data_IF_354649532788
#
_entry.id   IF_354649532788
#
_cell.length_a   1.000
_cell.length_b   1.000
_cell.length_c   1.000
_cell.angle_alpha   90.00
_cell.angle_beta   90.00
_cell.angle_gamma   90.00
#
_symmetry.space_group_name_H-M   'P 1'
#
loop_
_entity.id
_entity.type
_entity.pdbx_description
1 polymer ?
#
# COMPACT_ATOMS: atom_id res chain seq x y z
N UNK A 1 -6.53 4.21 21.13
CA UNK A 1 -5.35 5.43 21.28
C UNK A 1 -4.47 5.63 20.68
N UNK A 2 -3.62 4.75 21.58
CA UNK A 2 -2.04 4.81 20.95
C UNK A 2 -1.57 3.87 20.34
N UNK A 3 -2.30 2.68 20.27
CA UNK A 3 -2.06 1.37 18.99
C UNK A 3 -2.55 2.03 17.75
N UNK A 4 -3.69 2.42 17.52
CA UNK A 4 -4.52 3.03 16.83
C UNK A 4 -3.10 4.14 15.89
N UNK A 5 -3.12 5.05 16.44
CA UNK A 5 -2.17 5.80 16.22
C UNK A 5 -0.73 5.21 15.52
N UNK A 6 -0.05 4.34 16.56
CA UNK A 6 1.23 3.71 15.81
C UNK A 6 0.38 2.85 14.53
N UNK A 7 -0.38 2.30 14.26
CA UNK A 7 -1.25 1.58 12.95
C UNK A 7 -0.99 2.49 12.09
N UNK A 8 -2.05 3.88 12.42
CA UNK A 8 -2.25 4.82 11.05
C UNK A 8 -0.84 5.45 10.87
N UNK A 9 0.24 5.09 11.53
CA UNK A 9 1.66 5.91 11.19
C UNK A 9 1.84 5.16 10.32
N UNK A 10 2.20 3.44 10.92
CA UNK A 10 2.85 3.04 10.14
C UNK A 10 1.99 2.35 8.34
N UNK A 11 0.72 2.35 8.71
CA UNK A 11 -0.10 2.68 7.08
C UNK A 11 0.73 4.02 6.16
N UNK A 12 0.84 4.79 6.27
CA UNK A 12 1.25 6.10 6.05
C UNK A 12 2.70 6.09 5.46
N UNK A 13 3.45 5.03 6.17
CA UNK A 13 4.82 4.56 5.36
C UNK A 13 4.68 3.63 4.70
N UNK A 14 4.22 2.62 4.94
CA UNK A 14 3.87 1.05 3.87
C UNK A 14 3.17 1.16 2.80
N UNK A 15 2.00 1.85 3.06
CA UNK A 15 1.28 1.94 1.38
C UNK A 15 1.53 2.44 0.41
N UNK A 16 2.36 3.69 0.59
CA UNK A 16 2.91 4.40 -0.53
C UNK A 16 4.20 3.84 -0.80
N UNK A 17 5.03 3.11 0.00
CA UNK A 17 6.24 2.37 -0.10
C UNK A 17 5.73 1.18 -1.44
N UNK A 18 4.99 0.38 -0.84
CA UNK A 18 4.86 -0.96 -1.84
C UNK A 18 4.25 -0.11 -2.88
N UNK A 19 3.21 0.69 -2.69
CA UNK A 19 2.67 1.30 -4.51
C UNK A 19 3.84 1.65 -5.10
N UNK A 20 4.74 2.34 -4.88
CA UNK A 20 6.02 3.19 -5.42
C UNK A 20 6.92 1.79 -6.06
N UNK A 21 6.87 1.00 -5.00
CA UNK A 21 7.67 -0.16 -5.90
C UNK A 21 7.03 -1.27 -6.95
N UNK A 22 5.78 -1.26 -7.18
CA UNK A 22 4.99 -1.84 -7.82
C UNK A 22 4.72 -1.20 -9.01
N UNK A 23 4.91 -0.28 -8.45
CA UNK A 23 4.62 0.98 -10.13
C UNK A 23 5.89 1.76 -10.81
N UNK A 24 6.80 0.94 -10.04
CA UNK A 24 8.61 1.81 -10.87
C UNK A 24 9.62 0.63 -10.76
N UNK A 25 9.36 -0.07 -9.46
CA UNK A 25 10.82 -1.10 -9.46
C UNK A 25 10.49 -2.55 -9.61
N UNK A 26 9.01 -2.93 -9.42
CA UNK A 26 8.67 -4.27 -10.54
C UNK A 26 8.77 -4.55 -11.67
N UNK A 27 8.10 -3.25 -12.70
CA UNK A 27 8.68 -3.33 -13.93
C UNK A 27 10.01 -3.68 -14.87
N UNK A 28 10.73 -2.82 -13.97
CA UNK A 28 12.44 -2.93 -14.46
C UNK A 28 12.96 -3.92 -13.93
N UNK A 29 12.59 -5.01 -12.75
CA UNK A 29 12.96 -6.19 -12.28
C UNK A 29 13.21 -7.47 -13.31
N UNK A 30 11.51 -7.50 -13.54
CA UNK A 30 10.59 -8.54 -14.45
C UNK A 30 11.91 -8.34 -15.54
N UNK A 31 11.94 -6.95 -16.02
CA UNK A 31 13.10 -7.02 -17.46
C UNK A 31 14.30 -7.14 -16.93
N UNK A 32 14.98 -7.04 -16.05
CA UNK A 32 16.13 -7.12 -15.84
C UNK A 32 16.99 -8.35 -15.18
N UNK A 33 16.21 -9.38 -14.61
CA UNK A 33 16.52 -10.13 -14.14
C UNK A 33 15.16 -11.54 -14.70
N UNK A 34 16.01 -12.53 -15.29
CA UNK A 34 14.86 -14.25 -15.30
C UNK A 34 14.11 -14.40 -15.04
N UNK A 35 14.22 -14.81 -13.12
CA UNK A 35 13.27 -14.90 -12.22
C UNK A 35 12.38 -13.58 -12.05
N UNK A 36 12.72 -12.37 -12.82
CA UNK A 36 12.21 -11.20 -12.16
C UNK A 36 10.53 -11.31 -11.72
N UNK A 37 9.81 -11.94 -12.54
CA UNK A 37 8.24 -12.44 -12.57
C UNK A 37 8.29 -12.88 -11.15
N UNK A 38 8.76 -14.46 -11.15
CA UNK A 38 8.62 -14.88 -9.72
C UNK A 38 9.37 -14.17 -8.05
N UNK A 39 10.48 -13.51 -8.30
CA UNK A 39 10.57 -13.08 -7.31
C UNK A 39 9.66 -11.61 -7.02
N UNK A 40 9.29 -10.81 -7.65
CA UNK A 40 8.11 -9.52 -7.45
C UNK A 40 6.74 -10.08 -6.77
N UNK A 41 6.03 -11.47 -8.16
CA UNK A 41 5.10 -12.00 -7.64
C UNK A 41 5.28 -12.66 -5.99
N UNK A 42 6.19 -12.71 -5.63
CA UNK A 42 6.35 -13.21 -4.17
C UNK A 42 5.92 -12.14 -3.14
N UNK A 43 6.78 -10.88 -3.54
CA UNK A 43 6.50 -9.35 -3.01
C UNK A 43 5.13 -9.36 -2.85
N UNK A 44 4.63 -8.81 -4.36
CA UNK A 44 2.92 -8.84 -4.38
C UNK A 44 1.90 -9.16 -3.42
N UNK A 45 2.28 -11.25 -3.27
CA UNK A 45 1.36 -11.66 -2.67
C UNK A 45 1.67 -11.25 -0.98
N UNK A 46 3.31 -10.64 -0.23
CA UNK A 46 3.20 -10.24 0.65
C UNK A 46 2.23 -8.89 1.34
N UNK A 47 2.37 -8.20 0.46
CA UNK A 47 1.88 -6.71 -0.04
C UNK A 47 0.18 -6.95 0.25
N UNK A 48 -0.27 -8.43 -0.84
CA UNK A 48 -2.14 -8.27 -0.29
C UNK A 48 -2.12 -8.51 0.44
N UNK A 49 -1.50 -9.60 1.68
CA UNK A 49 -1.76 -9.92 2.78
C UNK A 49 -2.00 -8.72 3.60
N UNK A 50 -0.76 -7.95 3.61
CA UNK A 50 -0.80 -6.73 4.81
C UNK A 50 -2.16 -6.17 4.45
N UNK A 51 -2.31 -6.11 3.19
CA UNK A 51 -3.66 -5.41 2.81
C UNK A 51 -4.94 -5.49 3.87
N UNK A 52 -4.94 -6.83 3.78
CA UNK A 52 -6.13 -8.00 3.53
C UNK A 52 -6.01 -7.46 5.44
N UNK A 53 -5.00 -8.11 6.36
CA UNK A 53 -4.27 -7.85 7.52
C UNK A 53 -5.06 -6.30 8.53
N UNK A 54 -4.54 -4.99 7.31
CA UNK A 54 -5.25 -4.24 7.46
C UNK A 54 -6.15 -3.38 7.45
N UNK A 55 -7.05 -3.95 6.15
CA UNK A 55 -8.31 -3.92 6.29
C UNK A 55 -9.38 -4.35 7.86
N UNK A 56 -9.12 -5.78 7.34
CA UNK A 56 -9.71 -6.34 8.98
C UNK A 56 -9.35 -5.70 9.86
N UNK A 57 -7.93 -5.18 10.77
CA UNK A 57 -8.00 -4.59 11.59
C UNK A 57 -8.81 -3.16 11.93
N UNK A 58 -8.74 -2.52 10.50
CA UNK A 58 -10.06 -1.51 10.44
C UNK A 58 -11.13 -1.49 10.64
N UNK A 59 -11.93 -2.58 10.48
CA UNK A 59 -13.23 -2.99 10.81
C UNK A 59 -13.60 -3.53 12.27
N UNK A 60 -12.58 -4.00 12.75
CA UNK A 60 -12.59 -4.25 14.11
C UNK A 60 -13.08 -3.70 15.17
N UNK A 61 -13.37 -4.07 15.85
CA UNK A 61 -13.60 -2.98 17.20
C UNK A 61 -12.38 -3.18 18.31
N UNK A 62 -11.90 -1.99 18.97
CA UNK A 62 -10.80 -1.50 19.06
C UNK A 62 -10.25 -2.75 20.60
N UNK A 63 -11.65 -3.24 21.23
CA UNK A 63 -11.58 -4.45 22.25
C UNK A 63 -11.59 -5.46 21.61
N UNK A 64 -11.64 -6.12 20.16
CA UNK A 64 -11.58 -7.46 20.25
C UNK A 64 -10.21 -7.88 20.36
N UNK A 65 -10.56 -9.57 20.74
CA UNK A 65 -9.63 -10.52 21.38
C UNK A 65 -8.58 -11.27 20.16
N UNK A 66 -9.43 -10.78 18.77
CA UNK A 66 -8.55 -11.35 17.61
C UNK A 66 -7.28 -10.18 17.70
N UNK A 67 -7.31 -8.93 17.57
CA UNK A 67 -6.50 -7.71 17.25
C UNK A 67 -4.97 -8.19 17.58
N UNK A 68 -4.52 -8.73 19.06
CA UNK A 68 -3.38 -9.18 18.86
C UNK A 68 -2.73 -10.00 17.86
N UNK A 69 -3.50 -11.08 17.50
CA UNK A 69 -2.69 -12.18 16.38
C UNK A 69 -2.96 -11.39 15.66
N UNK A 70 -3.82 -10.62 15.17
CA UNK A 70 -3.88 -10.50 13.35
C UNK A 70 -2.77 -8.65 13.82
N UNK A 71 -2.03 -8.14 14.57
CA UNK A 71 -0.88 -6.72 14.41
C UNK A 71 0.33 -8.09 14.27
N UNK A 72 0.70 -9.03 15.35
CA UNK A 72 1.55 -10.22 15.68
C UNK A 72 1.74 -10.75 13.80
N UNK A 73 0.52 -11.04 13.11
CA UNK A 73 0.68 -11.60 11.79
C UNK A 73 1.11 -10.23 10.99
N UNK A 74 0.78 -9.01 10.90
CA UNK A 74 1.21 -8.05 10.32
C UNK A 74 2.37 -7.85 9.90
N UNK A 75 2.92 -8.19 11.59
CA UNK A 75 4.43 -7.54 11.69
C UNK A 75 5.02 -8.21 11.49
N UNK A 76 5.17 -9.50 11.42
CA UNK A 76 5.64 -10.48 10.51
C UNK A 76 5.94 -10.98 9.23
N UNK A 77 4.66 -10.33 8.89
CA UNK A 77 4.61 -10.15 7.20
C UNK A 77 5.52 -9.07 6.68
N UNK A 78 5.20 -8.09 7.41
CA UNK A 78 6.36 -6.58 7.30
C UNK A 78 7.46 -6.82 7.63
N UNK A 79 8.35 -7.98 8.39
CA UNK A 79 9.49 -8.30 8.40
C UNK A 79 9.90 -9.38 7.25
N UNK A 80 9.04 -10.03 6.99
CA UNK A 80 9.28 -10.95 5.55
C UNK A 80 9.74 -10.30 4.32
N UNK A 81 8.86 -9.20 4.25
CA UNK A 81 8.35 -8.73 3.47
C UNK A 81 10.12 -7.56 2.84
N UNK A 82 10.74 -6.53 4.30
CA UNK A 82 11.29 -6.18 4.51
C UNK A 82 13.21 -7.01 3.78
N UNK A 83 12.92 -8.18 4.49
CA UNK A 83 14.28 -9.04 3.91
C UNK A 83 14.14 -9.27 2.78
N UNK A 84 13.12 -10.26 2.35
CA UNK A 84 12.84 -10.36 0.77
C UNK A 84 13.36 -9.22 -0.09
N UNK A 85 12.96 -8.09 0.32
CA UNK A 85 13.27 -6.78 -0.43
C UNK A 85 14.97 -6.89 -0.42
N UNK A 86 15.43 -6.38 1.34
CA UNK A 86 16.80 -6.06 1.57
C UNK A 86 18.01 -6.95 1.13
N UNK A 87 17.55 -8.19 1.09
CA UNK A 87 18.26 -9.41 1.07
C UNK A 87 18.58 -10.01 -0.74
N UNK A 88 17.48 -10.03 -1.07
CA UNK A 88 16.85 -10.54 -2.54
C UNK A 88 16.72 -9.76 -4.02
N UNK A 89 15.86 -9.15 -3.59
CA UNK A 89 15.55 -7.77 -4.89
C UNK A 89 16.15 -6.89 -4.61
N UNK A 90 16.46 -6.20 -4.20
CA UNK A 90 17.17 -4.80 -4.08
C UNK A 90 18.65 -5.00 -4.19
N UNK A 91 19.96 -5.63 -4.01
CA UNK A 91 20.87 -6.66 -4.14
C UNK A 91 20.74 -6.44 -5.66
N UNK A 92 20.39 -7.55 -6.37
CA UNK A 92 20.27 -7.98 -7.37
C UNK A 92 19.82 -6.92 -8.35
N UNK A 93 18.52 -6.04 -8.07
CA UNK A 93 18.41 -4.74 -9.30
C UNK A 93 19.56 -4.00 -9.04
N UNK A 94 20.36 -3.89 -8.11
CA UNK A 94 21.50 -2.76 -8.47
C UNK A 94 22.39 -3.87 -9.26
N UNK A 95 22.89 -4.85 -8.92
CA UNK A 95 23.95 -5.98 -10.16
C UNK A 95 23.25 -5.83 -11.49
N UNK A 96 22.16 -5.63 -11.71
CA UNK A 96 21.52 -5.63 -13.01
C UNK A 96 21.17 -4.46 -13.68
N UNK A 97 21.76 -3.33 -12.74
CA UNK A 97 20.75 -2.05 -13.52
C UNK A 97 22.21 -0.94 -13.15
N UNK A 98 22.52 -0.31 -14.06
CA UNK A 98 23.56 1.02 -14.26
C UNK A 98 23.62 1.95 -13.07
N UNK A 99 24.76 2.49 -12.33
CA UNK A 99 24.52 3.50 -11.12
C UNK A 99 23.54 4.47 -11.67
N UNK A 100 23.61 5.19 -12.64
CA UNK A 100 23.28 6.53 -13.49
C UNK A 100 21.18 6.57 -13.56
N UNK A 101 20.65 4.88 -14.07
CA UNK A 101 19.74 4.63 -14.15
C UNK A 101 19.25 3.82 -12.46
N UNK A 102 20.06 3.39 -11.76
CA UNK A 102 19.62 3.11 -10.11
C UNK A 102 19.22 4.65 -9.39
N UNK A 103 20.00 6.01 -10.01
CA UNK A 103 19.54 7.26 -9.28
C UNK A 103 18.39 7.77 -9.92
N UNK A 104 18.22 7.34 -10.99
CA UNK A 104 16.67 7.81 -12.20
C UNK A 104 15.65 7.17 -11.29
N UNK A 105 15.63 5.75 -11.37
CA UNK A 105 14.89 4.83 -10.58
C UNK A 105 14.32 5.40 -8.96
N UNK A 106 15.32 5.53 -8.16
CA UNK A 106 15.09 6.36 -6.99
C UNK A 106 14.59 7.52 -6.92
N UNK A 107 14.85 8.36 -7.76
CA UNK A 107 14.15 9.58 -8.11
C UNK A 107 12.55 9.27 -8.62
N UNK A 108 12.38 8.36 -9.47
CA UNK A 108 10.91 8.17 -9.93
C UNK A 108 9.93 7.42 -8.81
N UNK A 109 11.12 6.27 -8.53
CA UNK A 109 10.43 5.88 -6.58
C UNK A 109 9.87 6.94 -6.02
N UNK A 110 10.56 8.20 -5.20
CA UNK A 110 10.28 8.83 -4.43
C UNK A 110 9.26 10.07 -4.94
N UNK A 111 8.92 9.93 -6.39
CA UNK A 111 8.10 11.15 -6.64
C UNK A 111 6.45 10.19 -6.71
N UNK A 112 6.69 8.84 -6.88
CA UNK A 112 5.69 8.29 -7.15
C UNK A 112 5.07 8.26 -5.45
N UNK A 113 5.62 7.35 -4.55
CA UNK A 113 5.58 7.55 -3.30
C UNK A 113 5.07 8.99 -2.14
N UNK A 114 5.18 9.91 -2.73
CA UNK A 114 4.84 11.20 -2.33
C UNK A 114 3.48 11.54 -2.96
N UNK A 115 3.01 10.71 -4.06
CA UNK A 115 1.68 10.87 -4.79
C UNK A 115 0.67 9.84 -4.64
N UNK A 116 1.41 8.73 -3.88
CA UNK A 116 0.73 6.77 -3.97
C UNK A 116 -0.82 7.72 -2.25
N UNK A 117 -1.62 6.80 -2.16
CA UNK A 117 -2.01 6.53 -1.34
C UNK A 117 -1.95 6.10 -0.39
N UNK A 118 -2.55 6.60 0.89
CA UNK A 118 -1.84 6.33 2.25
C UNK A 118 -2.21 5.10 3.25
N UNK A 119 -3.80 4.72 2.32
CA UNK A 119 -4.77 3.55 2.73
C UNK A 119 -4.19 1.75 1.76
N UNK A 120 -4.74 0.77 2.73
CA UNK A 120 -4.80 0.05 1.39
C UNK A 120 -5.94 0.25 0.46
N UNK A 121 -5.53 -0.45 -0.90
CA UNK A 121 -6.56 -0.08 -1.87
C UNK A 121 -6.48 -1.36 -3.31
N UNK A 122 -6.74 -2.36 -2.57
CA UNK A 122 -7.04 -3.63 -3.12
C UNK A 122 -7.24 -3.78 -4.73
N UNK A 123 -8.25 -3.42 -4.75
CA UNK A 123 -9.07 -3.13 -6.11
C UNK A 123 -8.02 -2.49 -6.76
N UNK A 124 -7.19 -1.58 -6.80
CA UNK A 124 -5.95 -0.49 -7.38
C UNK A 124 -4.67 -1.31 -8.40
N UNK A 125 -5.10 -1.89 -9.40
CA UNK A 125 -3.47 -2.81 -10.38
C UNK A 125 -2.81 -1.81 -9.64
N UNK A 126 -1.91 -2.13 -9.42
CA UNK A 126 -0.51 -1.59 -9.23
C UNK A 126 0.70 -1.35 -10.18
N UNK A 127 0.23 -2.31 -10.76
CA UNK A 127 0.85 -2.37 -12.74
C UNK A 127 0.62 -1.41 -13.44
N UNK A 128 1.39 -1.02 -13.85
CA UNK A 128 1.00 0.12 -14.95
C UNK A 128 0.15 -0.47 -16.67
N UNK A 129 -0.22 0.23 -16.72
CA UNK A 129 -0.58 1.66 -17.12
C UNK A 129 -1.64 1.74 -16.02
N UNK A 130 -2.60 1.14 -15.45
CA UNK A 130 -3.75 1.41 -14.34
C UNK A 130 -3.77 1.91 -13.47
N UNK A 131 -2.23 1.95 -12.47
CA UNK A 131 -2.33 2.61 -11.88
C UNK A 131 -2.37 4.11 -11.19
N UNK A 132 -1.51 5.18 -12.76
CA UNK A 132 -1.49 6.31 -12.52
C UNK A 132 -2.48 7.52 -12.64
N UNK A 133 -3.33 6.92 -13.08
CA UNK A 133 -4.65 7.98 -12.97
C UNK A 133 -5.60 7.40 -11.89
N UNK A 134 -5.45 6.86 -11.42
CA UNK A 134 -6.26 5.66 -10.61
C UNK A 134 -5.85 6.43 -9.22
N UNK A 135 -4.66 6.21 -8.79
CA UNK A 135 -4.02 6.44 -7.60
C UNK A 135 -4.70 8.21 -6.84
N UNK A 136 -4.76 9.02 -7.79
CA UNK A 136 -5.08 10.64 -7.55
C UNK A 136 -6.06 11.08 -6.67
N UNK A 137 -7.29 10.61 -7.50
CA UNK A 137 -8.62 10.49 -6.56
C UNK A 137 -8.55 10.34 -5.54
N UNK A 138 -7.71 8.50 -5.34
CA UNK A 138 -7.62 8.04 -3.94
C UNK A 138 -6.75 8.84 -3.07
N UNK A 139 -5.44 9.18 -2.99
CA UNK A 139 -4.63 9.78 -2.44
C UNK A 139 -5.10 11.09 -2.00
N UNK A 140 -6.07 11.72 -2.38
CA UNK A 140 -6.93 13.08 -2.32
C UNK A 140 -7.92 12.63 -1.03
N UNK A 141 -8.27 11.72 -1.07
CA UNK A 141 -9.41 10.90 -0.26
C UNK A 141 -8.53 10.30 0.93
N UNK A 142 -7.72 9.65 0.95
CA UNK A 142 -6.92 9.66 1.93
C UNK A 142 -6.10 10.62 2.10
N UNK A 143 -5.61 11.70 2.24
CA UNK A 143 -5.49 12.40 2.74
C UNK A 143 -6.11 13.41 3.82
N UNK A 144 -7.63 13.70 2.66
CA UNK A 144 -8.43 14.11 3.55
C UNK A 144 -8.27 13.10 4.84
N UNK A 145 -8.51 11.50 4.70
CA UNK A 145 -9.28 11.09 6.41
C UNK A 145 -7.99 11.05 7.00
N UNK A 146 -6.45 11.25 6.77
CA UNK A 146 -5.71 11.13 7.55
C UNK A 146 -5.94 12.75 8.26
N UNK A 147 -6.32 13.93 7.90
CA UNK A 147 -6.61 15.18 8.82
C UNK A 147 -7.47 14.90 10.01
N UNK A 148 -8.81 14.24 8.97
CA UNK A 148 -10.02 13.65 9.88
C UNK A 148 -10.12 13.47 11.01
N UNK A 149 -9.09 12.27 11.09
CA UNK A 149 -8.69 11.17 11.70
C UNK A 149 -7.92 11.82 12.78
N UNK A 150 -6.82 12.50 12.95
CA UNK A 150 -6.06 13.38 13.40
C UNK A 150 -7.08 14.66 14.46
N UNK A 151 -7.78 15.11 13.80
CA UNK A 151 -8.90 16.19 14.47
C UNK A 151 -9.98 15.51 15.13
N UNK A 152 -10.15 14.39 14.87
CA UNK A 152 -11.12 13.15 16.09
C UNK A 152 -9.98 13.17 17.22
N UNK A 153 -9.01 12.61 17.02
CA UNK A 153 -8.06 12.32 18.26
C UNK A 153 -7.49 13.63 19.08
N UNK A 154 -7.61 14.93 18.64
CA UNK A 154 -6.87 16.08 18.69
C UNK A 154 -8.42 16.92 20.16
N UNK A 155 -9.90 16.67 19.63
CA UNK A 155 -10.69 17.39 20.19
C UNK A 155 -11.95 16.32 20.28
N UNK A 156 -12.20 16.58 21.43
CA UNK A 156 -13.49 15.34 21.70
C UNK A 156 -14.60 15.99 21.39
N UNK A 157 -14.60 17.36 21.45
CA UNK A 157 -16.22 18.11 20.58
C UNK A 157 -16.31 17.69 19.44
N UNK A 158 -14.66 17.60 18.24
CA UNK A 158 -15.19 17.34 17.13
C UNK A 158 -15.39 15.89 16.77
N UNK A 159 -14.63 14.94 17.57
CA UNK A 159 -14.13 13.35 17.47
C UNK A 159 -15.85 13.13 16.89
N UNK A 160 -17.01 13.03 17.15
CA UNK A 160 -18.51 12.35 16.73
C UNK A 160 -18.65 13.05 15.01
N UNK A 161 -18.38 14.61 14.64
CA UNK A 161 -18.41 15.16 13.63
C UNK A 161 -17.40 14.64 12.73
N UNK A 162 -16.28 14.73 13.28
CA UNK A 162 -15.11 14.10 12.42
C UNK A 162 -15.10 12.27 11.69
N UNK A 163 -15.06 12.26 12.65
CA UNK A 163 -14.93 10.06 12.56
C UNK A 163 -16.36 10.19 11.44
N UNK A 164 -17.35 10.48 11.74
CA UNK A 164 -18.97 10.92 10.17
C UNK A 164 -18.37 11.34 8.78
N UNK A 165 -17.56 12.47 9.02
CA UNK A 165 -17.06 12.58 7.87
C UNK A 165 -15.94 11.71 7.09
N UNK A 166 -14.91 11.37 7.69
CA UNK A 166 -13.85 10.03 7.72
C UNK A 166 -14.89 9.13 7.00
N UNK A 167 -15.16 8.93 7.64
CA UNK A 167 -16.63 7.18 6.97
C UNK A 167 -17.17 7.85 5.69
N UNK A 168 -17.25 8.69 5.45
CA UNK A 168 -17.97 9.45 4.08
C UNK A 168 -16.90 9.17 2.86
N UNK A 169 -15.52 9.39 3.35
CA UNK A 169 -14.68 9.37 2.39
C UNK A 169 -13.94 7.97 2.02
N UNK A 170 -14.20 7.36 3.38
CA UNK A 170 -14.36 5.66 3.20
C UNK A 170 -14.84 5.19 2.18
N UNK A 171 -15.95 5.59 2.25
CA UNK A 171 -17.10 5.08 1.18
C UNK A 171 -17.01 5.59 0.07
N UNK A 172 -16.60 6.80 -0.01
CA UNK A 172 -16.22 7.63 -1.22
C UNK A 172 -15.04 6.68 -2.39
N UNK A 173 -14.23 6.16 -1.08
CA UNK A 173 -12.68 5.34 -2.03
C UNK A 173 -13.45 4.53 -2.24
N UNK A 174 -14.11 3.60 -1.41
CA UNK A 174 -14.59 2.35 -2.41
C UNK A 174 -15.67 2.59 -3.48
N UNK A 175 -16.27 3.60 -3.64
CA UNK A 175 -16.73 3.70 -5.08
C UNK A 175 -15.80 3.94 -5.85
N UNK A 176 -15.10 4.67 -5.79
CA UNK A 176 -13.75 4.94 -7.03
C UNK A 176 -13.15 3.56 -7.15
N UNK A 177 -12.94 2.70 -6.39
CA UNK A 177 -12.41 1.49 -6.79
C UNK A 177 -12.90 0.68 -7.65
N UNK A 178 -14.34 1.10 -7.20
CA UNK A 178 -15.69 -0.11 -7.92
C UNK A 178 -15.87 0.36 -9.80
N UNK A 179 -15.69 1.77 -9.75
CA UNK A 179 -15.90 2.12 -10.71
C UNK A 179 -14.45 1.45 -11.93
N UNK A 180 -14.76 0.90 -12.98
CA UNK A 180 -13.82 -0.25 -13.74
C UNK A 180 -12.92 -0.03 -14.38
N UNK A 181 -12.22 1.38 -14.44
CA UNK A 181 -11.07 1.46 -14.81
C UNK A 181 -9.92 1.02 -14.32
N UNK A 182 -9.73 0.34 -13.05
CA UNK A 182 -8.85 -0.37 -11.93
C UNK A 182 -8.69 -1.62 -12.44
N UNK A 183 -9.69 -2.79 -12.90
CA UNK A 183 -9.55 -4.02 -13.25
C UNK A 183 -8.50 -4.38 -14.26
N UNK A 184 -8.33 -3.87 -15.63
CA UNK A 184 -7.56 -4.05 -16.35
C UNK A 184 -6.26 -3.45 -16.83
N UNK A 185 -5.48 -4.94 -15.75
CA UNK A 185 -4.46 -4.87 -15.48
C UNK A 185 -3.73 -6.44 -15.28
N UNK A 186 -4.65 -7.54 -14.94
CA UNK A 186 -4.87 -8.87 -14.27
C UNK A 186 -4.89 -9.62 -15.74
N UNK A 187 -4.07 -10.04 -16.18
CA UNK A 187 -3.95 -11.39 -16.94
C UNK A 187 -4.42 -12.26 -15.52
N UNK A 188 -5.22 -13.44 -15.47
CA UNK A 188 -5.04 -14.23 -14.72
C UNK A 188 -3.92 -14.98 -14.29
N UNK A 189 -3.26 -15.35 -13.44
CA UNK A 189 -2.21 -16.49 -13.10
C UNK A 189 -2.83 -17.38 -14.06
N UNK A 190 -2.35 -18.04 -15.10
CA UNK A 190 -2.33 -19.19 -15.80
C UNK A 190 -2.22 -20.73 -14.65
N UNK A 191 -3.13 -21.48 -14.12
CA UNK A 191 -3.41 -22.23 -13.93
C UNK A 191 -2.52 -22.99 -14.22
N UNK A 192 -1.21 -24.11 -14.08
CA UNK A 192 -0.86 -25.00 -13.56
C UNK A 192 -0.61 -25.89 -12.42
#
# INVERSE_FOLDING_TARGET
MEQERILHRIARLVFPHAFAEESVLWPVLRRALPDGEVLTLRVEQEHQEVNELWTTLEQLPAASPERPVLIDRLTAVLREDVRDEEDMLLPRLQGAVGGRRLQALGAAWEAVRRTAPTRPHPVVSRRPPGNALAALPLTILDRGRDGLDALARGSSRLRGPASRASGGLAAAASRVERVGVMRRGEEPPTSR
#
